data_IF_189760314420
#
_entry.id   IF_189760314420
#
_cell.length_a   1.000
_cell.length_b   1.000
_cell.length_c   1.000
_cell.angle_alpha   90.00
_cell.angle_beta   90.00
_cell.angle_gamma   90.00
#
_symmetry.space_group_name_H-M   'P 1'
#
loop_
_entity.id
_entity.type
_entity.pdbx_description
1 polymer ?
#
# COMPACT_ATOMS: atom_id res chain seq x y z
N UNK A 1 -1.00 12.62 -32.50
CA UNK A 1 -0.31 11.32 -31.17
C UNK A 1 -1.37 10.31 -31.55
N UNK A 2 -1.29 8.92 -30.72
CA UNK A 2 -2.37 8.17 -30.76
C UNK A 2 -2.86 8.31 -28.99
N UNK A 3 -4.24 8.70 -28.94
CA UNK A 3 -4.72 8.76 -27.27
C UNK A 3 -4.43 7.41 -27.14
N UNK A 4 -3.60 7.48 -25.65
CA UNK A 4 -3.69 5.90 -24.88
C UNK A 4 -5.04 5.37 -24.78
N UNK A 5 -5.32 4.04 -25.06
CA UNK A 5 -6.27 3.41 -24.89
C UNK A 5 -7.19 3.39 -23.18
N UNK A 6 -8.34 3.58 -23.39
CA UNK A 6 -9.30 3.74 -21.62
C UNK A 6 -8.63 2.15 -21.59
N UNK A 7 -8.79 2.00 -19.80
CA UNK A 7 -8.60 0.76 -19.24
C UNK A 7 -9.62 0.04 -19.80
N UNK A 8 -11.10 0.44 -19.73
CA UNK A 8 -12.36 -0.18 -20.39
C UNK A 8 -11.94 -1.05 -21.70
N UNK A 9 -11.51 -0.29 -22.08
CA UNK A 9 -10.91 -1.13 -23.65
C UNK A 9 -10.27 -1.89 -23.82
N UNK A 10 -9.01 -1.67 -23.03
CA UNK A 10 -8.22 -2.66 -22.59
C UNK A 10 -8.86 -3.83 -22.14
N UNK A 11 -9.11 -3.56 -21.17
CA UNK A 11 -10.03 -5.13 -20.47
C UNK A 11 -10.96 -5.91 -21.19
N UNK A 12 -11.48 -5.12 -21.99
CA UNK A 12 -12.04 -5.88 -23.36
C UNK A 12 -11.32 -6.18 -24.19
N UNK A 13 -10.75 -5.57 -24.84
CA UNK A 13 -9.52 -6.70 -25.72
C UNK A 13 -8.88 -7.48 -24.98
N UNK A 14 -8.64 -7.72 -23.96
CA UNK A 14 -8.15 -8.81 -23.38
C UNK A 14 -8.85 -9.97 -23.07
N UNK A 15 -9.92 -9.28 -22.70
CA UNK A 15 -11.00 -10.29 -22.19
C UNK A 15 -11.44 -11.26 -23.93
N UNK A 16 -11.43 -10.46 -24.76
CA UNK A 16 -11.57 -10.87 -26.19
C UNK A 16 -10.26 -11.58 -26.60
N UNK A 17 -9.30 -12.09 -25.45
CA UNK A 17 -8.10 -13.04 -26.55
C UNK A 17 -6.97 -12.23 -26.39
N UNK A 18 -7.12 -10.98 -26.62
CA UNK A 18 -5.83 -10.32 -26.81
C UNK A 18 -5.15 -10.29 -25.63
N UNK A 19 -4.08 -11.17 -25.39
CA UNK A 19 -3.36 -11.09 -23.57
C UNK A 19 -2.06 -10.34 -23.79
N UNK A 20 -1.85 -9.95 -24.85
CA UNK A 20 -0.55 -8.95 -24.88
C UNK A 20 -1.09 -7.41 -24.87
N UNK A 21 -2.30 -7.40 -24.58
CA UNK A 21 -2.68 -6.17 -24.32
C UNK A 21 -2.76 -6.00 -22.71
N UNK A 22 -3.17 -6.45 -21.72
CA UNK A 22 -2.28 -7.02 -20.42
C UNK A 22 -1.12 -6.34 -20.02
N UNK A 23 -0.33 -6.60 -20.77
CA UNK A 23 0.96 -5.49 -20.55
C UNK A 23 1.23 -4.40 -20.80
N UNK A 24 0.16 -3.36 -21.12
CA UNK A 24 -0.34 -2.09 -21.44
C UNK A 24 -0.85 -1.78 -19.62
N UNK A 25 -1.48 -1.74 -19.05
CA UNK A 25 -2.13 -2.30 -18.05
C UNK A 25 -0.94 -2.53 -16.92
N UNK A 26 -0.04 -3.44 -17.02
CA UNK A 26 0.83 -3.63 -16.31
C UNK A 26 1.68 -2.25 -16.06
N UNK A 27 2.38 -1.80 -17.49
CA UNK A 27 3.43 -0.83 -17.32
C UNK A 27 2.30 0.29 -16.92
N UNK A 28 1.15 0.67 -17.16
CA UNK A 28 0.14 2.07 -16.37
C UNK A 28 0.30 1.82 -15.18
N UNK A 29 0.13 0.42 -14.22
CA UNK A 29 -0.07 0.33 -12.76
C UNK A 29 0.80 -0.40 -12.22
N UNK A 30 1.89 -0.25 -12.59
CA UNK A 30 3.30 -1.19 -11.35
C UNK A 30 3.47 -0.22 -10.91
N UNK A 31 3.65 1.07 -11.11
CA UNK A 31 4.34 1.50 -9.78
C UNK A 31 3.44 2.23 -9.08
N UNK A 32 2.24 1.98 -9.56
CA UNK A 32 0.59 1.90 -8.43
C UNK A 32 0.65 0.85 -7.06
N UNK A 33 0.77 -0.38 -8.32
CA UNK A 33 0.95 -1.68 -7.38
C UNK A 33 2.31 -1.56 -6.26
N UNK A 34 3.44 -1.11 -6.66
CA UNK A 34 4.69 -1.37 -5.92
C UNK A 34 4.57 -0.60 -4.95
N UNK A 35 4.10 0.62 -5.20
CA UNK A 35 4.24 1.85 -3.77
C UNK A 35 2.71 0.87 -3.11
N UNK A 36 1.80 0.67 -3.28
CA UNK A 36 0.76 0.45 -2.36
C UNK A 36 1.41 -0.90 -1.58
N UNK A 37 2.48 -1.83 -1.87
CA UNK A 37 3.17 -3.01 -1.40
C UNK A 37 3.73 -2.42 -0.42
N UNK A 38 4.74 -1.73 -0.62
CA UNK A 38 5.71 -1.22 0.25
C UNK A 38 5.24 -0.31 1.35
N UNK A 39 4.11 0.52 1.01
CA UNK A 39 3.07 1.26 1.85
C UNK A 39 2.36 0.25 3.24
N UNK A 40 2.02 -0.99 2.38
CA UNK A 40 1.43 -2.29 3.35
C UNK A 40 3.08 -2.90 4.18
N UNK A 41 4.05 -2.42 4.02
CA UNK A 41 5.43 -2.87 4.58
C UNK A 41 6.01 -4.35 3.87
N UNK A 42 5.57 -4.38 2.90
CA UNK A 42 6.44 -5.39 2.17
C UNK A 42 7.83 -4.95 1.55
N UNK A 43 9.08 -5.70 2.25
CA UNK A 43 10.40 -5.52 1.97
C UNK A 43 10.75 -5.36 0.96
N UNK A 44 11.30 -4.12 0.06
CA UNK A 44 12.05 -3.52 -1.16
C UNK A 44 12.05 -4.97 -1.96
N UNK A 45 12.96 -6.08 -0.95
CA UNK A 45 13.73 -7.02 -2.00
C UNK A 45 11.94 -8.23 -2.59
N UNK A 46 10.82 -8.16 -2.29
CA UNK A 46 10.01 -8.64 -2.15
C UNK A 46 9.06 -8.20 -3.06
N UNK A 47 9.02 -6.61 -3.30
CA UNK A 47 7.96 -6.13 -4.07
C UNK A 47 7.61 -6.10 -5.08
N UNK A 48 8.70 -7.09 -6.50
CA UNK A 48 8.45 -7.42 -7.49
C UNK A 48 7.48 -8.86 -7.25
N UNK A 49 7.76 -9.82 -6.14
CA UNK A 49 7.34 -10.92 -6.37
C UNK A 49 5.68 -10.71 -6.08
N UNK A 50 5.52 -10.11 -5.16
CA UNK A 50 4.48 -9.01 -4.62
C UNK A 50 3.28 -8.58 -5.90
N UNK A 51 4.19 -7.77 -6.58
CA UNK A 51 3.61 -7.32 -7.44
C UNK A 51 3.20 -7.95 -8.40
N UNK A 52 4.16 -9.68 -9.09
CA UNK A 52 3.92 -10.25 -9.93
C UNK A 52 2.87 -11.07 -9.67
N UNK A 53 2.44 -11.17 -8.36
CA UNK A 53 1.29 -12.30 -8.01
C UNK A 53 0.13 -11.57 -7.48
N UNK A 54 0.30 -9.81 -7.92
CA UNK A 54 -1.17 -9.12 -7.67
C UNK A 54 -1.42 -8.77 -8.77
N UNK A 55 -0.18 -8.73 -10.18
CA UNK A 55 -0.90 -8.57 -11.59
C UNK A 55 -1.66 -10.22 -11.99
N UNK A 56 -0.85 -11.47 -11.57
CA UNK A 56 -1.48 -12.54 -11.74
C UNK A 56 -2.86 -12.30 -11.17
N UNK A 57 -3.03 -12.21 -10.02
CA UNK A 57 -4.60 -12.28 -8.98
C UNK A 57 -5.69 -11.32 -10.19
N UNK A 58 -4.79 -10.45 -10.60
CA UNK A 58 -5.67 -9.08 -11.39
C UNK A 58 -6.12 -9.85 -12.88
N UNK A 59 -5.35 -10.40 -13.80
CA UNK A 59 -5.54 -11.16 -14.95
C UNK A 59 -6.66 -12.13 -14.71
N UNK A 60 -6.80 -12.75 -13.78
CA UNK A 60 -7.40 -14.31 -13.27
C UNK A 60 -8.73 -13.87 -13.23
N UNK A 61 -8.77 -12.10 -12.26
CA UNK A 61 -10.19 -11.94 -11.84
C UNK A 61 -10.53 -11.05 -13.24
N UNK A 62 -9.78 -10.32 -14.20
CA UNK A 62 -10.34 -9.35 -15.05
C UNK A 62 -11.82 -9.39 -15.28
N UNK A 63 -12.44 -10.39 -15.22
CA UNK A 63 -14.03 -10.67 -15.67
C UNK A 63 -14.85 -10.36 -15.35
N UNK A 64 -14.18 -9.88 -13.40
CA UNK A 64 -15.11 -9.65 -12.17
C UNK A 64 -14.96 -8.10 -12.27
N UNK A 65 -13.90 -7.48 -12.91
CA UNK A 65 -14.25 -5.97 -12.85
C UNK A 65 -15.29 -5.16 -13.38
N UNK A 66 -15.73 -4.41 -12.84
CA UNK A 66 -16.56 -3.69 -12.78
C UNK A 66 -16.26 -1.98 -12.80
N UNK A 67 -16.86 -1.51 -14.06
CA UNK A 67 -16.06 -0.17 -14.69
C UNK A 67 -16.99 0.90 -13.38
N UNK A 68 -17.95 0.50 -12.91
CA UNK A 68 -18.05 2.01 -11.95
C UNK A 68 -17.36 2.41 -11.23
N UNK A 69 -16.09 1.64 -10.42
CA UNK A 69 -15.12 1.75 -10.06
C UNK A 69 -13.86 2.11 -10.92
N UNK A 70 -12.95 3.07 -10.67
CA UNK A 70 -11.83 3.00 -11.23
C UNK A 70 -10.78 2.04 -11.01
N UNK A 71 -10.19 1.78 -12.20
CA UNK A 71 -9.55 0.29 -12.23
C UNK A 71 -8.09 0.33 -10.91
N UNK A 72 -7.70 1.44 -10.74
CA UNK A 72 -7.05 1.96 -9.12
C UNK A 72 -7.14 1.43 -8.25
N UNK A 73 -8.70 1.75 -7.61
CA UNK A 73 -8.89 1.15 -6.66
C UNK A 73 -9.06 -0.01 -6.32
N UNK A 74 -9.84 -0.74 -7.54
CA UNK A 74 -9.70 -2.15 -7.83
C UNK A 74 -8.30 -3.07 -7.45
N UNK A 75 -7.15 -2.52 -8.21
CA UNK A 75 -5.88 -2.47 -7.86
C UNK A 75 -5.43 -3.13 -6.58
N UNK A 76 -6.00 -1.01 -5.80
CA UNK A 76 -5.44 -1.30 -4.46
C UNK A 76 -6.08 -2.57 -3.16
N UNK A 77 -7.03 -2.60 -3.48
CA UNK A 77 -7.61 -3.44 -2.75
C UNK A 77 -7.37 -5.36 -3.04
N UNK A 78 -6.73 -5.43 -4.64
CA UNK A 78 -6.15 -7.01 -4.49
C UNK A 78 -4.52 -6.69 -3.89
N UNK A 79 -3.88 -5.49 -4.02
CA UNK A 79 -2.48 -5.44 -3.82
C UNK A 79 -2.55 -5.47 -1.80
N UNK A 80 -3.50 -4.54 -1.68
CA UNK A 80 -3.64 -4.66 0.17
C UNK A 80 -4.15 -6.25 0.54
N UNK A 81 -4.69 -6.90 -0.08
CA UNK A 81 -4.97 -8.09 0.35
C UNK A 81 -3.59 -9.09 -0.10
N UNK A 82 -2.94 -8.93 -1.04
CA UNK A 82 -1.91 -9.69 -1.56
C UNK A 82 -0.84 -9.42 -0.12
N UNK A 83 -0.59 -8.23 -0.44
CA UNK A 83 -0.20 -7.68 0.90
C UNK A 83 -0.09 -8.17 2.23
N UNK A 84 -1.06 -8.62 2.78
CA UNK A 84 -1.91 -9.20 3.93
C UNK A 84 -1.50 -10.67 4.16
N UNK A 85 -1.51 -11.09 2.99
CA UNK A 85 -1.61 -12.56 3.01
C UNK A 85 0.11 -13.11 3.21
N UNK A 86 0.73 -12.44 2.19
CA UNK A 86 2.17 -12.39 1.64
C UNK A 86 3.01 -12.28 3.66
N UNK A 87 2.38 -11.28 4.26
CA UNK A 87 2.73 -11.30 5.78
C UNK A 87 2.18 -12.14 6.54
N UNK A 88 0.91 -12.93 6.57
CA UNK A 88 0.69 -14.25 7.09
C UNK A 88 1.45 -15.35 6.93
N UNK A 89 1.82 -15.50 5.91
CA UNK A 89 3.02 -16.61 5.21
C UNK A 89 4.38 -17.09 6.13
N UNK A 90 4.72 -15.23 5.55
CA UNK A 90 6.32 -15.20 6.19
C UNK A 90 6.25 -15.15 7.84
N UNK A 91 5.17 -15.01 8.47
CA UNK A 91 4.65 -14.96 9.66
C UNK A 91 5.08 -16.27 10.30
N UNK A 92 4.37 -16.88 9.57
CA UNK A 92 4.01 -18.50 9.94
C UNK A 92 5.42 -19.09 9.51
N UNK A 93 6.11 -18.83 8.51
CA UNK A 93 7.74 -19.27 8.68
C UNK A 93 8.70 -18.45 9.38
N UNK A 94 8.43 -17.48 10.03
CA UNK A 94 9.72 -17.07 11.15
C UNK A 94 9.28 -17.00 12.33
N UNK A 95 8.31 -17.81 13.00
CA UNK A 95 7.68 -18.78 13.92
C UNK A 95 8.50 -19.77 14.15
N UNK A 96 9.06 -20.34 13.07
CA UNK A 96 9.94 -21.75 12.99
C UNK A 96 11.56 -20.89 13.03
N UNK A 97 11.75 -19.33 12.74
CA UNK A 97 13.33 -19.17 12.98
C UNK A 97 12.86 -17.71 13.75
N UNK A 98 13.83 -17.55 14.86
CA UNK A 98 13.96 -16.38 16.05
C UNK A 98 14.90 -15.24 14.75
N UNK A 99 14.50 -14.05 14.49
CA UNK A 99 15.48 -13.44 13.69
C UNK A 99 15.18 -12.31 13.99
N UNK A 100 16.17 -11.18 14.19
CA UNK A 100 16.39 -10.15 14.53
C UNK A 100 15.76 -8.75 13.82
N UNK A 101 15.58 -8.00 14.11
CA UNK A 101 15.42 -6.67 12.68
C UNK A 101 16.56 -6.26 12.62
N UNK A 102 17.07 -6.33 11.15
CA UNK A 102 18.33 -5.71 10.82
C UNK A 102 17.66 -4.06 10.81
N UNK A 103 18.69 -3.24 11.52
CA UNK A 103 18.11 -1.77 10.82
C UNK A 103 19.26 -1.69 10.07
N UNK A 104 19.09 -1.16 8.45
CA UNK A 104 19.73 0.01 7.57
C UNK A 104 20.03 0.90 8.16
N UNK A 105 21.12 1.18 8.64
CA UNK A 105 21.83 2.73 7.99
C UNK A 105 21.91 3.66 7.50
N UNK A 106 21.42 4.31 7.05
CA UNK A 106 21.43 5.22 5.46
C UNK A 106 21.25 6.91 5.80
N UNK A 107 22.47 6.99 6.08
CA UNK A 107 23.03 9.00 6.51
C UNK A 107 22.42 10.02 5.47
N UNK A 108 21.70 11.06 5.74
CA UNK A 108 20.96 11.89 4.99
C UNK A 108 22.16 12.33 4.16
N UNK A 109 21.70 12.87 2.86
CA UNK A 109 21.95 13.56 1.56
C UNK A 109 21.33 14.92 1.68
N UNK A 110 21.91 16.38 1.57
CA UNK A 110 21.47 17.51 1.75
C UNK A 110 20.72 18.03 0.34
N UNK A 111 19.35 17.75 -0.29
CA UNK A 111 19.28 18.54 -1.34
C UNK A 111 17.51 18.72 -1.20
N UNK A 112 16.73 19.57 -1.38
CA UNK A 112 15.38 19.51 -1.35
C UNK A 112 14.45 18.53 -1.54
N UNK A 113 15.11 17.84 -3.45
CA UNK A 113 14.48 16.71 -3.51
C UNK A 113 14.82 15.30 -2.93
N UNK A 114 15.99 15.62 -2.03
CA UNK A 114 16.53 14.31 -1.02
C UNK A 114 15.41 14.32 0.02
N UNK A 115 15.38 15.79 0.74
CA UNK A 115 14.24 16.02 1.85
C UNK A 115 12.86 15.17 1.38
N UNK A 116 12.28 15.08 0.29
CA UNK A 116 11.31 14.34 0.29
C UNK A 116 11.19 13.15 0.06
N UNK A 117 12.62 12.53 -0.58
CA UNK A 117 12.37 11.30 -1.09
C UNK A 117 12.59 10.53 0.88
N UNK A 118 13.74 11.22 2.01
CA UNK A 118 13.93 11.00 2.96
C UNK A 118 13.12 10.89 3.96
N UNK A 119 11.67 12.10 3.68
CA UNK A 119 10.74 11.97 4.04
C UNK A 119 9.47 10.86 4.22
N UNK A 120 9.59 10.39 2.92
CA UNK A 120 8.88 9.29 2.17
C UNK A 120 9.30 8.15 2.79
N UNK A 121 10.53 7.97 2.92
CA UNK A 121 11.46 6.23 3.68
C UNK A 121 10.76 6.59 4.77
N UNK A 122 10.66 7.71 5.90
CA UNK A 122 10.79 7.97 7.24
C UNK A 122 9.18 7.49 7.39
N UNK A 123 8.16 7.92 6.52
CA UNK A 123 6.98 7.26 6.85
C UNK A 123 6.55 5.90 6.60
N UNK A 124 7.29 5.61 5.20
CA UNK A 124 6.98 4.18 5.24
C UNK A 124 7.62 3.15 6.32
N UNK A 125 8.81 3.49 6.71
CA UNK A 125 9.65 2.98 8.41
C UNK A 125 8.01 3.18 9.22
N UNK A 126 7.64 3.94 9.53
CA UNK A 126 6.81 4.50 10.23
C UNK A 126 5.36 3.81 10.30
N UNK A 127 4.73 3.67 9.30
CA UNK A 127 3.90 3.04 8.31
C UNK A 127 4.02 1.48 9.05
N UNK A 128 5.46 1.14 8.86
CA UNK A 128 5.49 -0.32 8.66
C UNK A 128 5.50 -1.07 10.41
N UNK A 129 5.86 -0.06 11.49
CA UNK A 129 5.76 -0.64 12.76
C UNK A 129 3.87 -0.53 13.52
N UNK A 130 2.99 -0.21 12.33
CA UNK A 130 1.54 -0.14 12.63
C UNK A 130 1.53 -1.95 12.32
N UNK A 131 0.54 -2.43 13.03
CA UNK A 131 0.30 -3.60 13.10
C UNK A 131 -0.91 -3.75 11.82
N UNK A 132 -0.77 -4.78 11.06
CA UNK A 132 -1.19 -4.48 9.08
C UNK A 132 -2.76 -4.49 9.29
N UNK A 133 -3.67 -4.75 10.37
CA UNK A 133 -4.58 -4.89 10.40
C UNK A 133 -5.73 -3.58 10.85
N UNK A 134 -4.34 -2.40 11.42
CA UNK A 134 -4.66 -1.06 11.65
C UNK A 134 -3.92 -0.27 10.45
N UNK A 135 -3.00 -0.31 9.68
CA UNK A 135 -2.21 -0.43 8.79
C UNK A 135 -3.21 0.01 7.04
N UNK A 136 -3.82 -1.29 7.22
CA UNK A 136 -4.34 -1.25 5.64
C UNK A 136 -5.63 -0.40 5.27
N UNK A 137 -6.72 -0.25 6.31
CA UNK A 137 -7.51 1.00 6.34
C UNK A 137 -6.82 2.50 6.13
N UNK A 138 -5.83 2.63 7.33
CA UNK A 138 -4.89 3.67 7.05
C UNK A 138 -4.36 3.92 5.80
N UNK A 139 -3.93 3.42 5.16
CA UNK A 139 -3.04 3.43 3.68
C UNK A 139 -4.28 3.48 2.48
N UNK A 140 -5.48 2.70 2.91
CA UNK A 140 -6.46 3.02 1.88
C UNK A 140 -7.36 4.57 2.16
N UNK A 141 -7.69 4.73 3.24
CA UNK A 141 -8.27 5.82 3.50
C UNK A 141 -7.62 6.84 3.30
N UNK A 142 -6.29 6.99 3.80
CA UNK A 142 -5.30 8.76 3.58
C UNK A 142 -4.65 8.86 2.65
N UNK A 143 -4.05 7.86 1.98
CA UNK A 143 -2.77 7.83 0.80
C UNK A 143 -3.70 7.45 -0.91
N UNK A 144 -5.06 6.58 -0.37
CA UNK A 144 -5.63 6.04 -1.88
C UNK A 144 -7.36 7.08 -1.84
N UNK A 145 -7.41 7.92 -0.39
CA UNK A 145 -8.67 8.91 -0.64
C UNK A 145 -10.02 7.52 -0.51
N UNK A 146 -9.91 6.71 -0.30
CA UNK A 146 -11.17 5.68 -0.46
C UNK A 146 -12.10 6.41 0.83
N UNK A 147 -13.26 5.97 -0.34
CA UNK A 147 -14.50 6.58 1.22
C UNK A 147 -14.80 5.27 1.91
N UNK A 148 -14.79 5.05 2.94
CA UNK A 148 -15.38 4.45 4.23
C UNK A 148 -15.84 2.83 3.85
N UNK A 149 -16.95 3.27 3.18
CA UNK A 149 -17.62 1.80 2.30
C UNK A 149 -17.15 1.06 1.64
N UNK A 150 -16.35 1.77 0.78
CA UNK A 150 -15.17 0.77 -0.40
C UNK A 150 -14.12 0.54 0.69
N UNK A 151 -13.47 0.78 1.88
CA UNK A 151 -12.29 0.21 2.21
C UNK A 151 -13.03 -0.75 2.92
N UNK A 152 -14.32 -0.97 3.39
CA UNK A 152 -15.22 -1.66 4.04
C UNK A 152 -15.27 -3.06 3.16
N UNK A 153 -15.75 -2.57 2.43
CA UNK A 153 -15.52 -3.34 1.01
C UNK A 153 -14.59 -4.16 0.74
N UNK A 154 -13.25 -3.56 0.35
CA UNK A 154 -12.57 -4.14 0.15
C UNK A 154 -11.67 -4.82 1.06
N UNK A 155 -12.05 -4.57 2.67
CA UNK A 155 -10.91 -5.87 3.64
C UNK A 155 -11.89 -6.52 3.84
N UNK A 156 -13.11 -6.64 3.52
CA UNK A 156 -14.41 -7.48 4.04
C UNK A 156 -14.32 -7.31 5.58
N UNK A 157 -15.15 -6.31 5.88
CA UNK A 157 -15.38 -6.09 7.64
C UNK A 157 -16.18 -4.32 7.54
N UNK A 158 -17.12 -4.61 8.36
CA UNK A 158 -18.10 -3.74 9.01
C UNK A 158 -17.90 -1.83 9.26
N UNK A 159 -18.04 -1.34 8.17
CA UNK A 159 -17.77 0.35 8.20
C UNK A 159 -17.35 0.50 9.91
N UNK A 160 -17.76 0.70 11.27
CA UNK A 160 -18.19 0.05 12.21
C UNK A 160 -16.51 -0.21 12.56
N UNK A 161 -15.66 -1.26 12.60
CA UNK A 161 -14.31 -1.94 12.69
C UNK A 161 -13.55 -1.03 11.90
N UNK A 162 -14.03 -0.52 10.62
CA UNK A 162 -12.74 0.44 9.69
C UNK A 162 -12.72 1.55 10.19
N UNK A 163 -13.62 2.34 11.17
CA UNK A 163 -14.07 3.60 11.83
C UNK A 163 -13.11 3.52 13.41
N UNK A 164 -12.94 2.21 13.95
CA UNK A 164 -12.66 2.14 15.02
C UNK A 164 -10.87 1.84 15.18
N UNK A 165 -10.31 0.84 13.56
CA UNK A 165 -8.95 0.63 13.34
C UNK A 165 -8.54 1.70 12.76
N UNK A 166 -9.33 2.74 12.12
CA UNK A 166 -8.56 4.13 11.95
C UNK A 166 -8.74 5.14 12.79
N UNK A 167 -8.92 5.17 14.04
CA UNK A 167 -8.68 6.02 15.28
C UNK A 167 -7.91 5.40 15.92
N UNK A 168 -7.50 4.04 15.96
CA UNK A 168 -6.31 3.43 16.60
C UNK A 168 -4.74 3.30 15.66
N UNK A 169 -5.11 3.65 14.22
CA UNK A 169 -4.03 3.61 13.57
C UNK A 169 -3.22 4.74 13.55
N UNK A 170 -4.44 5.87 13.66
CA UNK A 170 -4.09 7.44 13.69
C UNK A 170 -3.51 7.95 14.62
N UNK A 171 -3.76 7.01 16.22
CA UNK A 171 -3.30 7.05 17.55
C UNK A 171 -1.66 6.55 17.46
N UNK A 172 -2.02 5.56 17.20
CA UNK A 172 -0.21 4.98 17.01
C UNK A 172 0.44 5.28 16.11
N UNK A 173 0.16 6.00 14.98
CA UNK A 173 1.28 6.86 13.82
C UNK A 173 1.90 7.55 14.83
N UNK A 174 0.67 8.45 15.70
CA UNK A 174 1.32 9.84 15.96
C UNK A 174 2.41 9.39 16.94
N UNK A 175 1.81 7.99 17.51
CA UNK A 175 3.28 8.23 18.85
C UNK A 175 4.03 7.68 18.46
N UNK A 176 4.11 6.86 17.34
CA UNK A 176 5.62 6.36 16.65
C UNK A 176 6.50 7.04 16.30
N UNK A 177 5.42 8.19 15.37
CA UNK A 177 6.01 9.77 15.05
C UNK A 177 6.94 10.17 15.63
N UNK A 178 6.33 10.55 16.98
CA UNK A 178 6.84 11.27 18.15
C UNK A 178 7.88 10.31 18.76
N UNK A 179 7.78 9.26 18.82
CA UNK A 179 9.20 8.68 19.59
C UNK A 179 10.10 8.02 18.75
N UNK A 180 10.19 8.03 17.21
CA UNK A 180 11.13 7.74 16.45
C UNK A 180 11.75 8.39 15.17
N UNK A 181 10.69 9.13 14.79
CA UNK A 181 10.54 9.92 13.68
C UNK A 181 10.25 11.05 13.91
N UNK A 182 11.06 12.11 14.56
CA UNK A 182 10.60 13.59 14.75
C UNK A 182 10.71 14.42 13.75
N UNK A 183 11.60 13.83 12.71
CA UNK A 183 11.36 14.67 11.60
C UNK A 183 10.59 14.85 10.86
N UNK A 184 9.17 13.92 11.29
CA UNK A 184 8.36 14.03 10.41
C UNK A 184 7.04 14.51 11.06
N UNK A 185 7.39 15.44 12.24
CA UNK A 185 6.41 15.91 13.51
C UNK A 185 6.03 17.45 12.12
N UNK A 186 5.02 17.41 12.62
CA UNK A 186 4.64 18.86 12.00
C UNK A 186 5.49 19.67 13.11
N UNK A 187 6.22 20.85 11.81
CA UNK A 187 6.45 22.54 13.01
C UNK A 187 5.43 22.84 13.74
N UNK A 188 5.22 22.36 15.12
CA UNK A 188 4.48 23.07 16.14
C UNK A 188 3.90 22.13 17.04
N UNK A 189 4.64 20.67 16.97
CA UNK A 189 4.00 19.68 18.22
C UNK A 189 5.00 19.74 19.11
N UNK A 190 6.01 20.17 19.69
CA UNK A 190 7.17 20.28 20.66
C UNK A 190 6.20 21.56 21.65
N UNK A 191 5.04 21.04 22.50
CA UNK A 191 4.94 21.46 23.48
C UNK A 191 4.82 20.47 24.11
N UNK A 192 6.02 20.83 25.30
CA UNK A 192 6.30 19.84 26.99
C UNK A 192 5.24 19.00 27.57
N UNK A 193 5.55 18.68 28.55
CA UNK A 193 5.03 17.84 29.74
C UNK A 193 4.88 19.03 30.83
N UNK A 194 3.48 19.40 30.80
CA UNK A 194 3.59 19.71 32.26
C UNK A 194 2.87 18.86 33.30
#
# INVERSE_FOLDING_TARGET
>A
MASEPADVELIREVLAGRVERFGILIRRYQRLVATAALRMGIPREEVEDVSSEVFYKVYRSLARYRPEHALSTWLYRITVNAALDHRRSTRHESRMEEISPTLSDGRPSLDRQAGDKERARLLHEALGRIPSHYRAPLVLAHIEGLPLEEIARALDLPEGTIKSRLFRARALLKEIIRRHYPALAPAGATEAPS
#
